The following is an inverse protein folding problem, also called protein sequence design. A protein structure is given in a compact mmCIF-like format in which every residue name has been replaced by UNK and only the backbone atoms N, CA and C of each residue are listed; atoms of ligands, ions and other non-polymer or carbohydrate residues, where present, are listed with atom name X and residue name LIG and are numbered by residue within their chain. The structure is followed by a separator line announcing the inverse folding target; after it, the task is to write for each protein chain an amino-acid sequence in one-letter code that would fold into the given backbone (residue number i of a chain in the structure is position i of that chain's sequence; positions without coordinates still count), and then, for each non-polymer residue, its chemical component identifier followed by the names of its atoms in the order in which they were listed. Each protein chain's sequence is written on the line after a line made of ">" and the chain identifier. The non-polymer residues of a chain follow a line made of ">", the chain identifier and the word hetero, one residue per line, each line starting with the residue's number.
data_IF_114341514044
#
_entry.id   IF_114341514044
#
_cell.length_a   1.000
_cell.length_b   1.000
_cell.length_c   1.000
_cell.angle_alpha   90.00
_cell.angle_beta   90.00
_cell.angle_gamma   90.00
#
_symmetry.space_group_name_H-M   'P 1'
#
loop_
_entity.id
_entity.type
_entity.pdbx_description
1 polymer ?
#
# COMPACT_ATOMS: atom_id res chain seq x y z
N UNK A 1 18.58 -4.76 7.51
CA UNK A 1 18.78 -5.06 5.96
C UNK A 1 18.20 -3.94 4.90
N UNK A 2 17.18 -2.88 5.60
CA UNK A 2 16.80 -1.61 4.73
C UNK A 2 18.19 -0.56 5.11
N UNK A 3 18.90 -0.79 5.75
CA UNK A 3 20.20 0.21 6.29
C UNK A 3 20.90 0.00 5.26
N UNK A 4 21.35 -1.54 5.40
CA UNK A 4 22.49 -2.32 4.46
C UNK A 4 22.42 -1.83 2.85
N UNK A 5 20.75 -2.15 2.38
CA UNK A 5 20.54 -1.66 0.79
C UNK A 5 20.64 -0.16 0.92
N UNK A 6 20.51 0.70 1.71
CA UNK A 6 20.65 2.15 2.10
C UNK A 6 22.16 2.74 1.19
N UNK A 7 23.34 2.06 2.24
CA UNK A 7 24.50 1.96 1.95
C UNK A 7 25.08 1.46 1.09
N UNK A 8 24.61 0.37 0.53
CA UNK A 8 25.35 -0.23 -1.06
C UNK A 8 24.45 0.56 -2.02
N UNK A 9 23.41 0.97 -1.80
CA UNK A 9 22.93 2.41 -3.23
C UNK A 9 23.82 3.76 -3.06
N UNK A 10 23.94 4.23 -1.76
CA UNK A 10 25.05 5.24 -1.67
C UNK A 10 26.61 4.81 -2.71
N UNK A 11 26.81 3.57 -2.93
CA UNK A 11 28.15 3.65 -3.46
C UNK A 11 27.99 3.52 -5.36
N UNK A 12 26.37 3.22 -5.08
CA UNK A 12 26.35 2.79 -6.71
C UNK A 12 26.95 3.97 -7.89
N UNK A 13 27.81 2.97 -8.35
CA UNK A 13 28.94 3.44 -9.26
C UNK A 13 28.85 2.91 -10.55
N UNK A 14 27.55 1.82 -10.76
CA UNK A 14 27.83 0.85 -11.92
C UNK A 14 26.21 0.32 -11.94
N UNK A 15 25.70 -0.20 -13.21
CA UNK A 15 24.18 -0.52 -12.98
C UNK A 15 23.75 -2.17 -12.04
N UNK A 16 25.14 -3.13 -12.23
CA UNK A 16 25.20 -3.87 -11.31
C UNK A 16 24.98 -3.65 -9.65
N UNK A 17 25.64 -2.53 -9.04
CA UNK A 17 25.28 -2.42 -7.94
C UNK A 17 24.06 -1.67 -7.17
N UNK A 18 23.35 -0.92 -8.34
CA UNK A 18 22.47 -0.09 -8.68
C UNK A 18 21.02 -1.60 -8.12
N UNK A 19 21.12 -2.47 -8.88
CA UNK A 19 20.55 -3.59 -8.95
C UNK A 19 20.44 -4.84 -7.73
N UNK A 20 21.93 -4.96 -7.00
CA UNK A 20 21.80 -5.25 -5.57
C UNK A 20 21.33 -4.58 -4.88
N UNK A 21 21.79 -3.01 -5.01
CA UNK A 21 21.06 -2.32 -3.56
C UNK A 21 19.74 -2.27 -3.52
N UNK A 22 18.86 -2.40 -5.02
CA UNK A 22 17.35 -2.28 -4.84
C UNK A 22 17.08 -4.41 -4.16
N UNK A 23 17.87 -4.96 -4.53
CA UNK A 23 17.47 -6.18 -4.16
C UNK A 23 17.55 -6.36 -2.74
N UNK A 24 18.78 -5.90 -2.17
CA UNK A 24 18.87 -5.51 -0.81
C UNK A 24 17.67 -5.24 0.22
N UNK A 25 17.52 -3.31 -0.17
CA UNK A 25 16.03 -3.13 0.11
C UNK A 25 15.05 -3.76 -0.19
N UNK A 26 14.63 -4.41 -1.14
CA UNK A 26 13.09 -5.29 -1.32
C UNK A 26 13.21 -6.53 -0.23
N UNK A 27 14.18 -7.28 0.03
CA UNK A 27 14.54 -8.26 0.72
C UNK A 27 13.96 -7.60 2.47
N UNK A 28 14.58 -6.07 2.57
CA UNK A 28 14.61 -5.45 4.03
C UNK A 28 12.30 -4.82 4.48
N UNK A 29 12.24 -4.65 2.82
CA UNK A 29 10.70 -4.22 2.22
C UNK A 29 9.81 -5.54 2.70
N UNK A 30 10.60 -6.22 2.39
CA UNK A 30 9.74 -7.84 2.45
C UNK A 30 9.48 -8.01 4.08
N UNK A 31 10.04 -7.71 4.97
CA UNK A 31 10.25 -8.41 6.49
C UNK A 31 10.09 -7.50 7.60
N UNK A 32 10.03 -5.42 6.81
CA UNK A 32 10.32 -4.78 7.61
C UNK A 32 8.87 -3.34 7.48
N UNK A 33 8.02 -3.72 6.51
CA UNK A 33 6.88 -2.96 5.90
C UNK A 33 5.69 -3.88 6.21
N UNK A 34 4.46 -2.95 6.35
CA UNK A 34 2.95 -3.39 6.67
C UNK A 34 2.56 -4.68 6.58
N UNK A 35 2.98 -5.58 5.53
CA UNK A 35 3.11 -6.92 5.61
C UNK A 35 3.00 -7.28 6.94
N UNK A 36 4.68 -8.00 7.18
CA UNK A 36 5.16 -7.70 8.78
C UNK A 36 4.33 -7.46 9.69
N UNK A 37 4.25 -5.89 9.59
CA UNK A 37 4.15 -5.50 10.68
C UNK A 37 2.02 -5.54 11.03
N UNK A 38 1.71 -5.94 10.39
CA UNK A 38 0.15 -6.58 10.45
C UNK A 38 0.15 -7.81 10.63
N UNK A 39 1.05 -8.77 9.91
CA UNK A 39 1.38 -9.65 10.46
C UNK A 39 1.25 -10.07 11.99
N UNK A 40 2.70 -9.31 12.75
CA UNK A 40 2.95 -9.10 14.00
C UNK A 40 1.78 -8.43 14.75
N UNK A 41 1.14 -7.52 14.55
CA UNK A 41 -0.04 -6.84 14.92
C UNK A 41 -1.42 -8.05 14.87
N UNK A 42 -1.79 -9.07 14.32
CA UNK A 42 -2.65 -10.08 13.94
C UNK A 42 -2.05 -11.17 14.95
N UNK A 43 -1.00 -11.37 14.82
CA UNK A 43 -0.76 -12.92 16.12
C UNK A 43 -0.43 -11.81 17.45
N UNK A 44 0.09 -11.17 17.88
CA UNK A 44 0.51 -10.52 19.41
C UNK A 44 -0.90 -10.06 19.76
N UNK A 45 -1.71 -9.54 19.05
CA UNK A 45 -3.30 -8.40 19.85
C UNK A 45 -4.41 -9.70 19.15
N UNK A 46 -4.30 -10.54 18.48
CA UNK A 46 -5.69 -11.12 18.06
C UNK A 46 -6.95 -10.30 17.39
N UNK A 47 -8.00 -10.08 17.66
CA UNK A 47 -9.22 -9.23 17.58
C UNK A 47 -9.17 -8.09 17.67
N UNK A 48 -8.27 -7.43 18.71
CA UNK A 48 -7.72 -6.22 18.95
C UNK A 48 -6.79 -5.85 18.22
N UNK A 49 -6.37 -6.51 17.17
CA UNK A 49 -5.73 -5.83 16.38
C UNK A 49 -5.67 -4.55 15.37
N UNK A 50 -7.12 -4.62 14.82
CA UNK A 50 -7.51 -4.10 14.15
C UNK A 50 -7.21 -2.16 14.24
N UNK A 51 -7.69 -1.91 15.68
CA UNK A 51 -7.21 -0.83 15.91
C UNK A 51 -5.64 -0.39 15.91
N UNK A 52 -5.12 -1.45 16.44
CA UNK A 52 -3.65 -1.42 16.55
C UNK A 52 -2.97 -1.34 14.77
N UNK A 53 -3.89 -1.48 13.70
CA UNK A 53 -3.14 -1.47 12.46
C UNK A 53 -3.69 -0.29 11.46
N UNK A 54 -4.62 0.33 11.94
CA UNK A 54 -5.58 1.36 11.63
C UNK A 54 -4.74 2.72 12.14
N UNK A 55 -4.14 2.70 13.64
CA UNK A 55 -3.06 3.28 14.28
C UNK A 55 -1.70 3.22 13.87
N UNK A 56 -1.77 2.24 13.36
CA UNK A 56 0.18 1.82 12.37
C UNK A 56 -0.46 2.61 11.42
N UNK A 57 -1.30 2.46 10.34
CA UNK A 57 -0.96 3.13 9.28
C UNK A 57 -1.37 4.57 9.40
N UNK A 58 -2.21 4.87 10.22
CA UNK A 58 -2.40 6.34 10.79
C UNK A 58 -0.89 7.30 10.80
N UNK A 59 0.21 6.28 11.43
CA UNK A 59 1.39 6.96 12.11
C UNK A 59 1.90 6.62 10.60
N UNK A 60 1.98 6.07 9.42
CA UNK A 60 2.95 5.58 8.38
C UNK A 60 2.41 6.47 7.29
N UNK A 61 0.62 7.47 7.63
CA UNK A 61 0.53 7.92 6.44
C UNK A 61 0.71 9.77 6.65
N UNK A 62 1.27 9.84 7.90
CA UNK A 62 2.04 11.47 8.46
C UNK A 62 3.27 10.52 7.97
N UNK A 63 4.04 10.06 8.14
CA UNK A 63 5.61 9.43 7.55
C UNK A 63 5.58 9.53 6.14
N UNK A 64 4.39 9.35 5.61
CA UNK A 64 4.99 9.76 3.70
C UNK A 64 4.94 10.85 3.58
N UNK A 65 3.56 11.83 3.88
CA UNK A 65 3.54 13.50 3.88
C UNK A 65 4.84 13.92 4.62
N UNK A 66 5.15 13.36 5.59
CA UNK A 66 6.52 14.52 6.57
C UNK A 66 7.62 14.20 5.15
N UNK A 67 7.87 12.56 4.76
CA UNK A 67 9.03 12.25 4.36
C UNK A 67 9.54 12.41 3.04
N UNK A 68 8.86 12.97 2.05
CA UNK A 68 8.62 13.55 0.83
C UNK A 68 9.69 14.70 0.87
N UNK A 69 9.12 16.26 1.73
CA UNK A 69 9.83 17.05 1.63
C UNK A 69 11.11 16.88 2.59
N UNK A 70 11.38 15.56 3.55
CA UNK A 70 11.99 15.80 3.84
C UNK A 70 13.42 14.81 3.20
N UNK A 71 13.55 14.27 2.96
CA UNK A 71 14.08 13.83 1.79
C UNK A 71 14.65 14.51 0.82
N UNK A 72 13.50 15.31 -0.21
CA UNK A 72 13.86 15.87 -1.03
C UNK A 72 15.07 17.67 -0.24
N UNK A 73 14.32 18.08 0.95
CA UNK A 73 15.69 18.85 1.09
C UNK A 73 16.56 18.41 1.60
N UNK A 74 16.80 17.30 2.22
CA UNK A 74 17.81 16.53 2.49
C UNK A 74 18.98 16.18 0.79
N UNK A 75 18.17 15.80 -0.07
CA UNK A 75 18.83 15.45 -1.28
C UNK A 75 19.66 17.36 -1.90
N UNK A 76 18.62 18.07 -1.43
CA UNK A 76 19.25 19.34 -1.78
C UNK A 76 20.13 20.16 -1.34
N UNK A 77 20.55 19.60 0.32
CA UNK A 77 21.71 19.90 0.72
C UNK A 77 22.87 19.43 0.79
N UNK A 78 22.82 18.13 0.70
CA UNK A 78 24.20 16.52 0.48
C UNK A 78 23.99 15.77 -0.44
N UNK A 79 22.92 15.86 -1.27
CA UNK A 79 22.77 14.89 -2.37
C UNK A 79 22.33 13.72 -2.41
N UNK A 80 21.51 12.91 -3.49
CA UNK A 80 21.06 11.55 -2.94
C UNK A 80 21.85 10.42 -2.87
N UNK A 81 23.43 10.98 -2.81
CA UNK A 81 24.22 9.76 -1.91
C UNK A 81 24.32 10.18 -0.34
N UNK A 82 24.57 11.22 -0.03
CA UNK A 82 24.54 11.65 1.49
C UNK A 82 22.89 11.33 2.41
N UNK A 83 22.26 11.45 1.29
CA UNK A 83 20.76 11.22 1.63
C UNK A 83 20.52 9.89 2.18
N UNK A 84 21.01 8.67 1.20
CA UNK A 84 21.03 7.29 1.72
C UNK A 84 22.44 6.77 2.90
N UNK A 85 22.87 7.64 3.17
CA UNK A 85 24.05 7.53 4.62
C UNK A 85 22.91 8.06 5.52
N UNK A 86 22.35 9.02 5.75
CA UNK A 86 21.71 9.86 6.78
C UNK A 86 20.88 8.68 6.78
N UNK A 87 20.09 8.46 6.16
CA UNK A 87 18.65 7.35 6.09
C UNK A 87 19.41 5.90 6.45
N UNK A 88 20.12 6.02 5.91
CA UNK A 88 20.69 4.22 6.38
C UNK A 88 20.70 4.33 8.37
N UNK A 89 21.51 5.86 8.56
CA UNK A 89 22.08 5.76 10.18
C UNK A 89 20.61 5.95 10.85
N UNK A 90 19.44 6.67 10.42
CA UNK A 90 18.50 6.63 11.03
C UNK A 90 17.47 4.94 11.11
N UNK A 91 18.10 4.23 10.16
CA UNK A 91 17.43 3.22 9.79
C UNK A 91 18.01 1.82 11.28
N UNK A 92 19.37 2.01 11.41
CA UNK A 92 20.41 1.55 12.20
C UNK A 92 20.72 2.04 13.62
N UNK A 93 20.39 3.73 13.88
CA UNK A 93 20.19 4.17 15.12
C UNK A 93 19.03 4.15 15.61
N UNK A 94 17.99 4.21 14.86
CA UNK A 94 16.59 4.51 15.58
C UNK A 94 16.05 3.46 15.13
N UNK A 95 15.97 3.30 14.25
CA UNK A 95 14.60 2.02 13.83
C UNK A 95 15.05 0.72 14.38
N UNK A 96 16.27 0.21 14.19
CA UNK A 96 16.71 -1.05 14.84
C UNK A 96 16.79 -1.36 15.95
N UNK A 97 16.91 -0.17 17.38
CA UNK A 97 16.85 -0.11 18.73
C UNK A 97 15.44 -0.53 19.03
N UNK A 98 14.58 0.33 18.43
CA UNK A 98 13.33 0.45 18.64
C UNK A 98 12.49 -1.09 18.47
N UNK A 99 12.69 -1.30 17.11
CA UNK A 99 12.78 -3.28 16.97
C UNK A 99 13.31 -4.16 17.98
N UNK A 100 14.10 -3.74 18.39
CA UNK A 100 14.86 -4.99 19.17
C UNK A 100 14.43 -4.49 20.85
N UNK A 101 14.12 -3.77 21.55
CA UNK A 101 12.94 -3.41 22.46
C UNK A 101 12.07 -3.38 22.67
N UNK A 102 11.13 -2.99 21.55
CA UNK A 102 9.55 -2.85 22.01
C UNK A 102 9.08 -3.94 21.17
N UNK A 103 9.53 -5.06 20.41
CA UNK A 103 9.01 -5.95 19.76
C UNK A 103 8.95 -7.18 20.41
N UNK A 104 8.01 -7.51 21.16
CA UNK A 104 8.09 -8.79 22.51
C UNK A 104 8.56 -10.05 21.40
N UNK A 105 9.37 -10.59 22.23
CA UNK A 105 10.08 -11.98 22.12
C UNK A 105 8.92 -12.51 21.80
N UNK A 106 8.44 -13.51 20.66
CA UNK A 106 7.50 -14.30 20.81
C UNK A 106 7.47 -15.48 21.96
N UNK A 107 6.73 -15.26 22.98
CA UNK A 107 6.47 -16.53 23.61
C UNK A 107 5.42 -17.37 22.97
N UNK A 108 6.47 -18.68 22.61
CA UNK A 108 5.94 -19.69 21.76
C UNK A 108 5.82 -19.80 20.28
N UNK A 109 6.87 -19.32 19.93
CA UNK A 109 6.85 -19.77 18.18
C UNK A 109 7.34 -21.10 17.10
N UNK A 110 7.73 -21.85 18.42
CA UNK A 110 7.61 -23.28 18.26
C UNK A 110 6.34 -23.97 19.24
N UNK A 111 4.99 -23.74 19.19
CA UNK A 111 4.50 -24.64 18.65
C UNK A 111 4.19 -24.61 17.55
N UNK A 112 4.93 -26.22 16.97
CA UNK A 112 4.39 -26.92 15.49
C UNK A 112 3.13 -26.98 15.95
N UNK A 113 2.78 -26.26 14.70
CA UNK A 113 1.24 -26.75 14.48
C UNK A 113 1.40 -27.95 14.09
N UNK A 114 0.22 -28.64 14.57
CA UNK A 114 1.13 -30.62 14.12
C UNK A 114 0.06 -29.81 12.68
N UNK A 115 1.26 -30.97 11.75
CA UNK A 115 0.52 -31.13 10.26
C UNK A 115 -0.68 -31.18 10.29
N UNK A 116 -1.50 -31.90 10.88
CA UNK A 116 -2.79 -32.32 11.30
C UNK A 116 -3.83 -31.30 11.09
N UNK A 117 -3.40 -30.47 11.59
CA UNK A 117 -4.73 -29.13 12.00
C UNK A 117 -4.26 -28.35 10.89
N UNK A 118 -3.03 -27.92 9.93
CA UNK A 118 -3.38 -27.64 8.63
C UNK A 118 -4.17 -28.23 7.55
N UNK A 119 -4.44 -29.22 7.76
CA UNK A 119 -5.76 -30.23 7.03
C UNK A 119 -7.15 -30.08 8.08
N UNK A 120 -7.42 -29.67 8.98
CA UNK A 120 -8.24 -29.24 9.88
C UNK A 120 -8.99 -27.96 9.67
N UNK A 121 -9.28 -28.12 8.23
CA UNK A 121 -10.92 -27.45 7.56
C UNK A 121 -10.10 -27.27 6.45
N UNK A 122 -11.27 -28.46 5.76
CA UNK A 122 -11.51 -28.22 4.44
C UNK A 122 -11.62 -27.03 4.03
N UNK A 123 -11.54 -25.71 3.90
CA UNK A 123 -12.03 -24.67 3.62
C UNK A 123 -13.53 -24.55 2.90
N UNK A 124 -14.64 -24.50 3.36
CA UNK A 124 -15.47 -24.32 2.46
C UNK A 124 -15.65 -23.83 1.27
N UNK A 125 -16.40 -24.33 0.07
CA UNK A 125 -16.10 -23.81 -0.83
C UNK A 125 -16.28 -22.32 -0.76
N UNK A 126 -17.48 -22.08 -0.25
CA UNK A 126 -17.37 -20.62 0.43
C UNK A 126 -16.45 -19.73 1.04
N UNK A 127 -15.83 -20.00 1.48
CA UNK A 127 -14.51 -19.59 2.25
C UNK A 127 -13.54 -19.13 1.15
N UNK A 128 -13.19 -20.05 0.34
CA UNK A 128 -12.14 -20.32 -0.11
C UNK A 128 -12.51 -19.40 -1.43
N UNK A 129 -13.55 -19.16 -1.98
CA UNK A 129 -14.00 -18.18 -2.74
C UNK A 129 -14.07 -17.03 -2.21
N UNK A 130 -14.21 -16.61 -1.15
CA UNK A 130 -14.34 -15.18 -0.61
C UNK A 130 -12.81 -14.82 -0.61
N UNK A 131 -12.04 -15.96 -0.16
CA UNK A 131 -10.42 -15.62 -0.09
C UNK A 131 -9.88 -15.33 -1.50
N UNK A 132 -9.96 -15.83 -2.61
CA UNK A 132 -9.39 -16.01 -3.94
C UNK A 132 -10.38 -14.26 -4.15
N UNK A 133 -11.56 -14.17 -4.01
CA UNK A 133 -12.29 -12.15 -4.12
C UNK A 133 -11.61 -11.45 -3.81
N UNK A 134 -11.03 -11.81 -2.04
CA UNK A 134 -10.02 -10.47 -1.59
C UNK A 134 -8.92 -10.59 -2.51
N UNK A 135 -8.27 -11.58 -2.56
CA UNK A 135 -7.09 -11.46 -3.19
C UNK A 135 -6.81 -10.80 -4.36
N UNK A 136 -8.00 -11.20 -5.42
CA UNK A 136 -8.27 -10.86 -7.02
C UNK A 136 -8.73 -8.94 -6.65
N UNK A 137 -9.87 -8.88 -5.42
CA UNK A 137 -9.70 -7.31 -5.19
C UNK A 137 -8.74 -6.40 -4.67
N UNK A 138 -8.01 -7.17 -3.97
CA UNK A 138 -6.45 -6.16 -3.37
C UNK A 138 -5.50 -5.91 -4.55
N UNK A 139 -5.47 -7.66 -4.98
CA UNK A 139 -4.77 -7.41 -6.43
C UNK A 139 -5.06 -6.28 -7.18
N UNK A 140 -5.76 -6.43 -7.64
CA UNK A 140 -6.45 -5.27 -8.64
C UNK A 140 -6.01 -3.41 -8.26
N UNK A 141 -6.70 -3.33 -6.87
CA UNK A 141 -5.80 -1.99 -6.59
C UNK A 141 -4.52 -1.79 -6.44
N UNK A 142 -3.64 -2.83 -6.01
CA UNK A 142 -2.43 -2.63 -5.96
C UNK A 142 -1.97 -2.14 -7.15
N UNK A 143 -2.29 -3.11 -8.57
CA UNK A 143 -1.60 -3.15 -9.76
C UNK A 143 -2.25 -1.46 -10.25
N UNK A 144 -3.98 -0.74 -10.01
CA UNK A 144 -3.70 0.53 -10.21
C UNK A 144 -3.03 1.31 -9.57
N UNK A 145 -2.88 1.36 -8.00
CA UNK A 145 -2.27 2.24 -6.89
C UNK A 145 -0.66 2.10 -7.72
N UNK A 146 -0.10 0.86 -7.90
CA UNK A 146 0.88 0.97 -8.43
C UNK A 146 1.34 1.77 -9.52
N UNK A 147 0.67 1.39 -10.64
CA UNK A 147 0.76 2.09 -11.98
C UNK A 147 0.40 3.40 -12.08
N UNK A 148 -0.58 4.47 -11.23
CA UNK A 148 -1.04 5.64 -11.44
C UNK A 148 0.20 6.22 -10.73
N UNK A 149 0.85 5.41 -9.16
CA UNK A 149 1.64 6.32 -8.94
C UNK A 149 2.68 6.66 -9.26
N UNK A 150 3.02 5.48 -10.49
CA UNK A 150 4.18 6.08 -11.31
C UNK A 150 4.37 6.87 -12.69
N UNK A 151 3.18 6.63 -12.85
CA UNK A 151 2.45 7.24 -14.45
C UNK A 151 2.11 8.63 -14.22
N UNK A 152 1.15 8.88 -12.65
CA UNK A 152 0.70 10.18 -13.08
C UNK A 152 1.06 11.64 -13.35
N UNK A 153 1.94 11.92 -13.08
CA UNK A 153 2.65 12.95 -13.36
C UNK A 153 3.07 13.32 -14.59
N UNK A 154 3.51 12.66 -15.21
CA UNK A 154 3.42 12.01 -17.00
C UNK A 154 2.31 12.23 -17.22
N UNK A 155 1.27 11.66 -16.94
CA UNK A 155 -0.17 11.58 -17.92
C UNK A 155 -0.75 12.80 -17.48
N UNK A 156 -0.56 13.30 -16.68
CA UNK A 156 -0.71 14.98 -16.23
C UNK A 156 -0.44 16.20 -17.29
N UNK A 157 1.06 15.84 -17.42
CA UNK A 157 1.64 16.42 -18.51
C UNK A 157 1.04 16.46 -19.92
N UNK A 158 1.29 14.74 -20.07
CA UNK A 158 0.37 14.26 -21.56
C UNK A 158 -1.19 14.86 -22.21
N UNK A 159 -2.10 15.31 -20.75
CA UNK A 159 -2.95 15.89 -20.84
C UNK A 159 -3.36 17.89 -21.45
N UNK A 160 -1.59 18.33 -21.21
CA UNK A 160 -1.67 19.26 -21.16
C UNK A 160 -1.50 20.09 -19.78
N UNK A 161 -1.31 20.10 -18.68
CA UNK A 161 -0.94 20.68 -17.47
C UNK A 161 0.32 21.36 -17.37
N UNK A 162 0.98 21.96 -17.21
CA UNK A 162 2.12 22.62 -16.76
C UNK A 162 2.91 22.27 -15.73
N UNK A 163 4.16 21.94 -16.20
CA UNK A 163 4.89 21.19 -14.94
C UNK A 163 5.06 21.40 -13.50
N UNK A 164 4.95 23.08 -13.36
CA UNK A 164 4.72 23.35 -11.84
C UNK A 164 3.54 23.18 -10.99
N UNK A 165 2.49 22.93 -11.83
CA UNK A 165 0.89 22.91 -11.80
C UNK A 165 0.73 20.82 -11.64
N UNK A 166 1.54 20.56 -12.27
CA UNK A 166 1.83 18.79 -11.65
C UNK A 166 2.49 18.35 -10.66
N UNK A 167 3.24 18.91 -10.52
CA UNK A 167 3.98 19.02 -9.19
C UNK A 167 3.16 19.22 -7.93
N UNK A 168 2.34 20.21 -7.90
CA UNK A 168 1.47 21.31 -6.90
C UNK A 168 0.46 19.80 -6.38
N UNK A 169 0.25 19.38 -7.54
CA UNK A 169 -1.48 18.30 -7.61
C UNK A 169 -1.08 16.78 -6.70
N UNK A 170 0.35 16.40 -7.55
CA UNK A 170 1.49 15.08 -6.58
C UNK A 170 1.52 15.79 -5.65
N UNK A 171 1.89 16.66 -4.40
CA UNK A 171 1.62 17.47 -3.05
C UNK A 171 0.39 17.13 -2.70
N UNK A 172 -0.74 16.97 -3.19
CA UNK A 172 -1.74 17.01 -2.10
C UNK A 172 -2.54 16.02 -2.00
N UNK A 173 -1.80 14.47 -2.51
CA UNK A 173 -1.86 13.16 -2.43
C UNK A 173 -1.43 12.83 -1.31
N UNK A 174 -0.28 12.99 -0.48
CA UNK A 174 -0.24 12.73 0.79
C UNK A 174 -1.21 13.47 1.86
N UNK A 175 -1.11 14.21 2.02
CA UNK A 175 -2.17 15.33 3.47
C UNK A 175 -3.38 14.35 2.80
N UNK A 176 -4.15 14.04 1.81
CA UNK A 176 -5.69 13.94 1.94
C UNK A 176 -5.63 12.25 2.02
N UNK A 177 -4.23 11.21 1.86
CA UNK A 177 -4.24 10.09 2.52
C UNK A 177 -4.44 10.22 4.24
N UNK A 178 -3.59 11.15 4.78
CA UNK A 178 -3.68 11.76 6.27
C UNK A 178 -4.98 11.48 6.46
N UNK A 179 -5.48 12.84 5.91
CA UNK A 179 -7.31 13.34 6.45
C UNK A 179 -7.97 12.15 6.18
N UNK A 180 -8.29 11.21 5.24
CA UNK A 180 -9.02 10.13 5.03
C UNK A 180 -8.55 9.15 6.14
N UNK A 181 -7.52 8.78 6.33
CA UNK A 181 -7.19 7.51 7.87
C UNK A 181 -7.66 8.55 8.62
N UNK A 182 -7.89 9.88 9.13
CA UNK A 182 -8.13 10.21 10.39
C UNK A 182 -9.68 9.92 10.68
N UNK A 183 -10.07 10.43 9.35
CA UNK A 183 -11.72 10.31 9.34
C UNK A 183 -12.23 8.91 8.98
N UNK A 184 -11.45 7.74 8.80
CA UNK A 184 -11.92 6.67 8.68
C UNK A 184 -11.77 6.28 9.85
N UNK A 185 -10.30 6.58 10.78
CA UNK A 185 -10.45 6.42 12.44
C UNK A 185 -11.68 7.04 13.23
N UNK A 186 -12.23 8.06 12.87
CA UNK A 186 -12.63 8.69 13.97
C UNK A 186 -14.17 8.28 13.44
N UNK A 187 -14.53 8.17 12.61
CA UNK A 187 -15.60 8.26 11.86
C UNK A 187 -16.39 6.61 12.15
N UNK A 188 -15.80 5.96 11.16
CA UNK A 188 -15.52 4.46 10.52
C UNK A 188 -14.88 3.25 11.38
N UNK A 189 -14.49 3.84 12.65
CA UNK A 189 -13.76 2.87 13.41
C UNK A 189 -14.91 1.59 13.83
N UNK A 190 -16.53 1.87 14.06
CA UNK A 190 -17.30 1.01 14.47
C UNK A 190 -17.88 0.40 13.28
N UNK A 191 -17.54 0.78 12.25
CA UNK A 191 -18.37 0.22 10.74
C UNK A 191 -17.71 -1.20 10.72
N UNK A 192 -18.19 -2.06 9.51
CA UNK A 192 -17.40 -3.21 9.15
C UNK A 192 -16.66 -2.63 7.97
N UNK A 193 -14.75 -3.52 8.36
CA UNK A 193 -14.46 -2.58 7.48
C UNK A 193 -14.87 -2.94 5.87
N UNK A 194 -15.53 -4.31 5.20
CA UNK A 194 -15.87 -3.91 4.03
C UNK A 194 -16.34 -2.95 3.58
N UNK A 195 -17.21 -1.61 4.13
CA UNK A 195 -17.79 -0.56 4.09
C UNK A 195 -16.53 0.42 3.86
N UNK A 196 -15.59 0.21 4.83
CA UNK A 196 -14.25 1.58 4.41
C UNK A 196 -13.84 0.76 3.13
N UNK A 197 -13.45 -0.45 2.83
CA UNK A 197 -12.82 -0.75 1.32
C UNK A 197 -13.87 -0.21 0.42
N UNK A 198 -15.01 -0.24 0.17
CA UNK A 198 -16.08 0.10 -0.76
C UNK A 198 -16.09 1.66 -1.34
N UNK A 199 -16.08 1.94 0.63
CA UNK A 199 -15.40 3.79 -0.01
C UNK A 199 -14.30 4.58 -0.48
N UNK A 200 -13.11 3.42 0.27
CA UNK A 200 -11.64 3.68 -0.40
C UNK A 200 -11.57 3.40 -2.09
N UNK A 201 -12.66 2.40 -2.41
CA UNK A 201 -12.37 1.99 -3.89
C UNK A 201 -13.14 3.20 -4.32
N UNK A 202 -14.59 3.36 -4.59
CA UNK A 202 -15.58 4.44 -5.12
C UNK A 202 -14.58 5.86 -4.68
N UNK A 203 -14.02 6.07 -3.91
CA UNK A 203 -13.36 7.49 -3.75
C UNK A 203 -12.29 7.21 -4.57
N UNK A 204 -11.11 6.30 -4.94
CA UNK A 204 -10.36 6.14 -6.04
C UNK A 204 -10.92 6.21 -7.19
N UNK A 205 -12.04 5.47 -7.04
CA UNK A 205 -12.46 5.27 -8.81
C UNK A 205 -13.00 6.78 -8.89
N UNK A 206 -13.67 8.05 -8.48
CA UNK A 206 -13.60 9.05 -8.16
C UNK A 206 -12.75 10.06 -8.93
N UNK A 207 -11.92 9.89 -8.15
CA UNK A 207 -10.45 10.62 -8.52
C UNK A 207 -9.78 10.16 -9.86
N UNK A 208 -9.54 8.90 -10.22
CA UNK A 208 -9.47 8.75 -11.28
C UNK A 208 -9.93 9.11 -12.59
N UNK A 209 -11.82 8.88 -12.41
CA UNK A 209 -12.52 9.79 -13.21
C UNK A 209 -12.37 10.66 -13.56
N UNK A 210 -12.00 12.10 -12.46
CA UNK A 210 -12.19 13.60 -12.82
C UNK A 210 -10.37 14.00 -12.91
N UNK A 211 -9.40 13.12 -13.65
CA UNK A 211 -8.33 13.00 -13.84
C UNK A 211 -8.52 12.85 -15.77
N UNK A 212 -9.45 12.26 -15.84
CA UNK A 212 -9.43 11.99 -17.45
C UNK A 212 -9.93 13.20 -18.37
N UNK A 213 -10.49 14.63 -18.07
CA UNK A 213 -10.28 15.91 -19.00
C UNK A 213 -9.50 16.58 -18.78
N UNK A 214 -8.12 16.14 -18.22
CA UNK A 214 -7.08 17.06 -18.13
C UNK A 214 -7.23 18.33 -17.30
N UNK A 215 -8.51 18.68 -16.82
CA UNK A 215 -8.38 20.08 -16.37
C UNK A 215 -7.84 20.37 -15.09
N UNK A 216 -6.71 21.60 -14.66
CA UNK A 216 -6.01 21.44 -13.49
C UNK A 216 -6.40 21.86 -12.46
N UNK A 217 -8.06 22.68 -11.96
CA UNK A 217 -8.35 22.37 -10.97
C UNK A 217 -9.06 21.57 -10.78
N UNK A 218 -9.68 20.37 -11.28
CA UNK A 218 -10.28 19.22 -11.16
C UNK A 218 -9.24 18.26 -10.96
N UNK A 219 -7.79 18.11 -11.68
CA UNK A 219 -6.77 17.45 -11.21
C UNK A 219 -6.43 18.00 -9.40
N UNK A 220 -6.93 18.72 -9.44
CA UNK A 220 -6.59 18.72 -7.51
C UNK A 220 -7.47 18.06 -6.75
N UNK A 221 -8.77 18.30 -7.02
CA UNK A 221 -9.73 17.48 -6.38
C UNK A 221 -9.64 16.28 -6.64
N UNK A 222 -9.15 16.04 -7.62
CA UNK A 222 -8.67 14.34 -8.09
C UNK A 222 -7.84 13.86 -7.63
N UNK A 223 -7.12 14.63 -7.49
CA UNK A 223 -5.33 13.93 -6.48
C UNK A 223 -5.98 13.75 -4.93
N UNK A 224 -6.97 14.83 -4.66
CA UNK A 224 -7.20 14.78 -3.28
C UNK A 224 -8.21 13.44 -2.57
N UNK A 225 -8.99 13.19 -3.92
CA UNK A 225 -10.16 11.87 -3.74
C UNK A 225 -9.18 10.79 -4.18
N UNK A 226 -8.01 10.64 -5.21
CA UNK A 226 -7.28 9.60 -5.12
C UNK A 226 -6.54 9.56 -4.10
N UNK A 227 -5.77 9.92 -3.67
CA UNK A 227 -5.00 10.00 -2.38
C UNK A 227 -5.96 9.54 -1.42
N UNK A 228 -7.39 10.35 -0.82
CA UNK A 228 -8.20 9.75 0.49
C UNK A 228 -8.65 7.89 0.23
N UNK A 229 -8.99 7.87 -1.05
CA UNK A 229 -9.00 6.47 -1.16
C UNK A 229 -7.72 5.46 -1.52
N UNK A 230 -6.49 5.76 -1.43
CA UNK A 230 -5.30 5.07 -1.49
C UNK A 230 -5.18 5.02 -0.25
N UNK A 231 -5.37 5.75 0.81
CA UNK A 231 -5.73 5.93 2.15
C UNK A 231 -6.44 5.01 2.88
N UNK A 232 -7.40 5.08 3.02
CA UNK A 232 -8.56 3.92 3.34
C UNK A 232 -8.03 2.99 2.71
N UNK A 233 -7.45 1.97 1.45
CA UNK A 233 -7.61 0.39 1.35
C UNK A 233 -6.14 0.56 1.52
N UNK A 234 -5.45 1.08 2.12
CA UNK A 234 -4.37 0.84 2.87
C UNK A 234 -4.67 0.30 4.39
N UNK A 235 -5.33 0.91 4.69
CA UNK A 235 -6.13 0.43 5.95
C UNK A 235 -6.57 -0.90 5.60
N UNK A 236 -7.78 -1.22 4.92
CA UNK A 236 -8.10 -1.95 4.32
C UNK A 236 -8.03 -3.25 4.39
N UNK A 237 -5.96 -3.30 3.41
CA UNK A 237 -5.40 -4.40 3.17
C UNK A 237 -5.49 -5.12 4.62
N UNK A 238 -5.05 -4.46 5.92
CA UNK A 238 -4.66 -5.20 6.88
C UNK A 238 -6.07 -5.60 7.71
N UNK A 239 -7.14 -4.92 7.57
CA UNK A 239 -8.05 -5.36 8.67
C UNK A 239 -8.90 -5.99 7.80
N UNK A 240 -9.26 -5.77 6.28
CA UNK A 240 -10.29 -6.65 5.98
C UNK A 240 -10.16 -8.42 6.03
N UNK A 241 -8.83 -8.50 5.74
CA UNK A 241 -8.73 -10.37 6.08
C UNK A 241 -8.60 -10.56 6.97
N UNK A 242 -8.44 -9.41 8.02
CA UNK A 242 -8.50 -9.94 9.48
C UNK A 242 -10.16 -10.31 10.22
N UNK A 243 -10.67 -9.32 9.79
CA UNK A 243 -12.44 -9.34 10.27
C UNK A 243 -12.86 -10.51 9.40
N UNK A 244 -12.15 -10.87 7.73
CA UNK A 244 -13.44 -11.54 7.46
C UNK A 244 -12.93 -13.53 7.48
N UNK A 245 -10.99 -13.27 7.65
CA UNK A 245 -10.72 -15.02 7.86
C UNK A 245 -10.43 -15.31 9.90
N UNK A 246 -10.35 -14.04 10.23
CA UNK A 246 -9.72 -14.14 12.17
C UNK A 246 -8.42 -14.45 11.81
N UNK A 247 -7.58 -14.05 13.07
CA UNK A 247 -6.24 -13.74 13.77
C UNK A 247 -5.86 -14.91 13.42
N UNK A 248 -6.56 -16.29 13.47
CA UNK A 248 -5.56 -17.51 13.35
C UNK A 248 -4.85 -17.45 11.89
N UNK A 249 -3.60 -17.86 11.92
CA UNK A 249 -3.25 -18.07 10.28
C UNK A 249 -3.12 -16.75 9.71
N UNK A 250 -3.22 -15.94 10.48
CA UNK A 250 -3.40 -14.26 9.62
C UNK A 250 -2.50 -14.13 8.87
N UNK A 251 -0.87 -13.63 9.21
CA UNK A 251 0.39 -14.18 8.98
C UNK A 251 0.37 -14.69 7.76
N UNK A 252 0.48 -16.44 7.71
CA UNK A 252 0.35 -16.69 6.43
C UNK A 252 -0.52 -16.68 5.69
N UNK A 253 -1.48 -16.32 5.43
CA UNK A 253 -2.70 -15.76 4.97
C UNK A 253 -2.71 -14.29 3.77
N UNK A 254 -2.11 -13.72 4.87
CA UNK A 254 -1.67 -12.28 4.00
C UNK A 254 -0.06 -12.45 3.58
N UNK A 255 0.81 -13.26 3.55
CA UNK A 255 1.84 -13.81 2.82
C UNK A 255 1.38 -14.38 1.54
N UNK A 256 0.28 -15.29 1.68
CA UNK A 256 -0.39 -15.59 0.25
C UNK A 256 -1.37 -14.65 -0.38
N UNK A 257 -1.70 -13.55 0.13
CA UNK A 257 -2.40 -12.49 -0.42
C UNK A 257 -1.04 -11.10 -0.89
N UNK A 258 -0.40 -11.08 -0.36
CA UNK A 258 0.98 -10.65 -1.24
C UNK A 258 1.40 -10.80 -2.05
N UNK A 259 1.74 -11.90 -2.36
CA UNK A 259 2.10 -12.32 -3.53
C UNK A 259 1.22 -12.05 -4.93
N UNK A 260 0.16 -12.21 -4.88
CA UNK A 260 0.04 -11.79 -6.69
C UNK A 260 -0.61 -10.06 -7.03
N UNK A 261 -0.55 -9.80 -5.21
CA UNK A 261 -0.65 -7.95 -5.08
C UNK A 261 1.03 -7.71 -5.44
N UNK A 262 1.77 -8.64 -5.19
CA UNK A 262 3.43 -7.81 -5.07
C UNK A 262 4.20 -8.19 -6.70
N UNK A 263 3.30 -9.00 -7.48
CA UNK A 263 2.88 -9.46 -9.06
C UNK A 263 2.83 -9.15 -9.43
N UNK A 264 1.97 -8.24 -9.36
CA UNK A 264 0.84 -6.47 -9.72
C UNK A 264 1.63 -5.41 -10.03
N UNK A 265 1.97 -5.25 -8.65
CA UNK A 265 2.36 -4.32 -8.34
C UNK A 265 3.88 -3.83 -9.40
N UNK A 266 4.98 -5.10 -9.28
CA UNK A 266 5.96 -4.76 -10.30
C UNK A 266 5.47 -5.38 -12.25
N UNK A 267 4.84 -5.64 -12.10
CA UNK A 267 4.33 -5.93 -13.37
C UNK A 267 3.54 -4.86 -14.45
N UNK A 268 2.62 -3.74 -13.20
CA UNK A 268 1.82 -3.07 -13.58
C UNK A 268 2.01 -1.91 -14.27
N UNK A 269 3.06 -1.02 -13.76
CA UNK A 269 3.82 -0.19 -14.51
C UNK A 269 4.59 -0.07 -15.35
N UNK A 270 4.84 -1.41 -15.85
CA UNK A 270 5.70 -1.50 -17.18
C UNK A 270 4.32 -2.05 -17.88
N UNK A 271 3.62 -2.70 -17.89
CA UNK A 271 2.56 -2.87 -18.73
C UNK A 271 1.81 -1.59 -18.86
N UNK A 272 1.23 -0.87 -17.69
CA UNK A 272 0.77 0.34 -18.35
C UNK A 272 2.11 1.67 -19.09
N UNK A 273 3.20 1.25 -19.38
CA UNK A 273 3.81 2.07 -19.97
C UNK A 273 3.72 2.13 -21.60
N UNK A 274 3.52 1.18 -21.68
CA UNK A 274 3.02 0.75 -23.55
C UNK A 274 1.86 1.48 -24.04
N UNK A 275 0.50 1.44 -22.90
CA UNK A 275 -0.53 2.23 -23.37
C UNK A 275 -0.52 3.49 -23.22
N UNK A 276 0.42 3.56 -21.91
CA UNK A 276 0.92 5.44 -21.81
C UNK A 276 1.47 6.02 -23.28
N UNK A 277 2.50 5.03 -23.60
CA UNK A 277 3.13 5.53 -25.12
C UNK A 277 2.68 5.66 -26.07
N UNK A 278 1.97 4.83 -26.18
CA UNK A 278 1.13 4.14 -27.28
C UNK A 278 -0.18 5.00 -27.59
N UNK A 279 -1.32 4.99 -26.63
CA UNK A 279 -2.62 5.44 -26.94
C UNK A 279 -2.81 6.46 -25.92
N UNK A 280 -1.53 7.12 -24.88
CA UNK A 280 -2.08 8.07 -24.37
C UNK A 280 -2.50 7.94 -22.69
N UNK A 281 -2.37 9.62 -22.21
CA UNK A 281 -2.79 9.30 -20.74
C UNK A 281 -4.12 9.30 -20.78
N UNK A 282 -5.37 9.67 -21.25
CA UNK A 282 -6.34 9.56 -21.34
C UNK A 282 -6.78 8.03 -21.65
N UNK A 283 -6.71 7.09 -22.40
CA UNK A 283 -7.49 5.70 -22.70
C UNK A 283 -6.26 4.84 -21.01
N UNK A 284 -5.09 5.36 -20.93
CA UNK A 284 -4.67 4.52 -19.48
C UNK A 284 -5.48 4.89 -18.18
N UNK A 285 -6.20 6.35 -18.47
CA UNK A 285 -6.75 6.37 -16.93
C UNK A 285 -8.34 5.96 -17.23
N UNK A 286 -8.84 5.76 -18.56
CA UNK A 286 -9.98 5.04 -18.68
C UNK A 286 -10.01 3.71 -18.07
N UNK A 287 -8.62 2.89 -18.33
CA UNK A 287 -8.77 1.57 -18.17
C UNK A 287 -8.39 1.15 -16.92
N UNK A 288 -7.47 2.12 -16.16
CA UNK A 288 -7.40 2.10 -14.74
C UNK A 288 -8.57 2.50 -14.39
N UNK A 289 -9.72 3.40 -14.78
CA UNK A 289 -10.95 3.65 -14.04
C UNK A 289 -12.28 2.55 -14.18
N UNK A 290 -11.59 1.51 -14.96
CA UNK A 290 -12.73 0.23 -15.78
C UNK A 290 -12.00 -1.05 -14.57
N UNK A 291 -10.87 -0.64 -14.29
CA UNK A 291 -10.06 -1.90 -13.43
C UNK A 291 -10.92 -1.50 -11.91
N UNK A 292 -11.12 0.07 -11.82
CA UNK A 292 -11.24 -0.11 -10.22
C UNK A 292 -12.73 -0.20 -10.27
N UNK A 293 -13.95 0.48 -11.07
CA UNK A 293 -15.24 -0.45 -11.26
C UNK A 293 -15.02 -1.78 -11.58
N UNK A 294 -14.54 -2.72 -11.86
CA UNK A 294 -14.82 -3.98 -11.72
C UNK A 294 -14.27 -4.08 -10.28
N UNK A 295 -13.15 -3.56 -9.37
CA UNK A 295 -13.17 -3.78 -8.30
C UNK A 295 -14.27 -3.79 -7.26
N UNK A 296 -15.00 -2.17 -7.79
CA UNK A 296 -16.19 -1.67 -6.87
C UNK A 296 -17.30 -2.72 -6.81
N UNK A 297 -17.56 -3.03 -8.24
CA UNK A 297 -18.65 -4.45 -8.44
C UNK A 297 -18.27 -5.66 -7.65
N UNK A 298 -17.02 -6.26 -7.99
CA UNK A 298 -16.58 -7.04 -7.12
C UNK A 298 -16.77 -6.96 -5.68
N UNK A 299 -16.67 -5.91 -4.62
CA UNK A 299 -16.74 -5.42 -3.30
C UNK A 299 -18.11 -5.87 -3.45
N UNK A 300 -19.13 -5.38 -3.56
CA UNK A 300 -20.28 -5.75 -3.45
C UNK A 300 -20.84 -7.11 -3.27
N UNK A 301 -19.75 -8.34 -3.87
CA UNK A 301 -20.21 -9.43 -3.18
C UNK A 301 -19.07 -10.21 -1.69
N UNK A 302 -18.91 -9.38 -1.27
CA UNK A 302 -18.11 -9.50 0.06
C UNK A 302 -19.54 -9.20 1.32
N UNK A 303 -18.80 -9.76 2.32
CA UNK A 303 -20.17 -10.22 3.43
C UNK A 303 -20.14 -8.68 4.20
N UNK A 304 -20.85 -8.19 4.95
CA UNK A 304 -21.40 -6.69 5.71
C UNK A 304 -21.63 -6.78 7.01
N UNK A 305 -21.06 -8.16 7.43
CA UNK A 305 -21.52 -8.65 9.28
C UNK A 305 -20.47 -10.22 9.15
N UNK A 306 -19.87 -9.67 10.32
CA UNK A 306 -18.91 -10.77 10.79
C UNK A 306 -19.52 -12.28 10.28
N UNK A 307 -18.59 -13.12 9.86
CA UNK A 307 -19.64 -14.43 9.99
C UNK A 307 -19.62 -15.26 11.31
N UNK A 308 -19.27 -15.01 11.82
CA UNK A 308 -19.14 -14.90 13.61
C UNK A 308 -20.16 -13.92 14.55
#
# INVERSE_FOLDING_TARGET
>A
MLSVGLLVMSTASSLWVYYLAWSILGLGMATGLYDSAFATLGTLLGERARGAITGLTLIGGFASTAGWPAMAALESWCGWRETCWVLAAVHAVIGLPIHWLAVPKPVNAVREVPKQRQTALAEDRSTRRLFWLVAGLLTVIAFVMASLSVHLLASLQQLGIPTVTVLAIGMVIGPAQVVARVLEFSLARHLHPTWSARAGVLISLLGICLLIPGTPWLAFVAAALYGAGVGILTIARGTLPLVLFGAEGYGARMGVLARPMLLAQAAGPFAVAFVLSGQGASVMLELMAVLVAIALFASLKLPTRSLV
#
